data_IF_130168502437
#
_entry.id   IF_130168502437
#
_cell.length_a   1.000
_cell.length_b   1.000
_cell.length_c   1.000
_cell.angle_alpha   90.00
_cell.angle_beta   90.00
_cell.angle_gamma   90.00
#
_symmetry.space_group_name_H-M   'P 1'
#
loop_
_entity.id
_entity.type
_entity.pdbx_description
1 polymer ?
#
# COMPACT_ATOMS: atom_id res chain seq x y z
N UNK A 1 28.08 3.33 7.06
CA UNK A 1 27.15 3.61 7.82
C UNK A 1 26.50 2.32 7.80
N UNK A 2 26.34 1.72 9.58
CA UNK A 2 25.39 0.43 9.57
C UNK A 2 23.73 0.92 9.71
N UNK A 3 23.09 0.58 9.27
CA UNK A 3 21.37 0.93 9.29
C UNK A 3 20.89 -0.61 9.84
N UNK A 4 20.17 -0.38 10.85
CA UNK A 4 19.23 -1.85 10.97
C UNK A 4 17.58 -1.51 10.69
N UNK A 5 17.29 -2.42 10.47
CA UNK A 5 16.24 -2.02 9.70
C UNK A 5 14.85 -3.30 10.44
N UNK A 6 14.08 -3.03 11.35
CA UNK A 6 12.76 -3.45 12.06
C UNK A 6 11.27 -3.67 11.96
N UNK A 7 11.52 -4.71 11.33
CA UNK A 7 10.42 -4.92 10.10
C UNK A 7 9.28 -5.90 10.37
N UNK A 8 7.93 -5.90 10.79
CA UNK A 8 6.54 -6.81 10.85
C UNK A 8 6.52 -7.73 9.53
N UNK A 9 7.30 -8.23 8.52
CA UNK A 9 7.22 -9.13 7.95
C UNK A 9 7.70 -10.13 7.99
N UNK A 10 7.57 -11.33 6.95
CA UNK A 10 8.58 -12.17 7.55
C UNK A 10 9.73 -12.66 6.64
N UNK A 11 10.50 -12.97 7.13
CA UNK A 11 11.76 -13.70 5.91
C UNK A 11 11.75 -15.09 6.46
N UNK A 12 12.03 -15.57 5.19
CA UNK A 12 12.23 -17.74 5.36
C UNK A 12 14.02 -17.61 4.70
N UNK A 13 14.34 -18.52 5.77
CA UNK A 13 15.53 -19.10 5.34
C UNK A 13 15.91 -20.28 4.71
N UNK A 14 16.71 -20.28 3.47
CA UNK A 14 16.73 -21.61 2.63
C UNK A 14 18.25 -21.51 1.83
N UNK A 15 18.94 -22.95 2.40
CA UNK A 15 20.00 -22.97 1.84
C UNK A 15 20.95 -22.10 2.22
N UNK A 16 21.13 -21.58 3.19
CA UNK A 16 22.19 -20.57 4.03
C UNK A 16 21.75 -19.11 3.01
N UNK A 17 20.62 -18.94 2.43
CA UNK A 17 20.25 -17.89 1.89
C UNK A 17 18.82 -17.02 2.64
N UNK A 18 18.41 -15.97 2.52
CA UNK A 18 17.27 -15.56 2.78
C UNK A 18 16.65 -14.91 1.73
N UNK A 19 15.37 -15.07 1.83
CA UNK A 19 14.13 -14.78 0.97
C UNK A 19 13.40 -14.07 1.88
N UNK A 20 12.11 -13.43 0.62
CA UNK A 20 11.39 -12.25 1.07
C UNK A 20 10.20 -12.44 0.24
N UNK A 21 9.29 -11.63 -0.06
CA UNK A 21 8.06 -11.28 -0.72
C UNK A 21 8.41 -10.07 -1.75
N UNK A 22 8.60 -9.83 -2.71
CA UNK A 22 9.01 -9.12 -3.72
C UNK A 22 8.73 -7.59 -3.62
N UNK A 23 7.43 -7.32 -2.49
CA UNK A 23 6.98 -5.90 -1.78
C UNK A 23 8.00 -5.70 -0.77
N UNK A 24 8.82 -6.50 -0.06
CA UNK A 24 9.82 -6.20 0.88
C UNK A 24 10.89 -6.21 0.53
N UNK A 25 11.14 -6.79 -0.68
CA UNK A 25 12.38 -6.65 -1.39
C UNK A 25 12.62 -5.75 -1.75
N UNK A 26 11.88 -4.78 -2.61
CA UNK A 26 11.66 -3.46 -3.26
C UNK A 26 11.46 -2.04 -2.47
N UNK A 27 11.28 -2.95 -0.93
CA UNK A 27 10.97 -1.35 0.27
C UNK A 27 12.56 -1.47 0.52
N UNK A 28 13.21 -2.79 0.69
CA UNK A 28 14.67 -2.77 1.62
C UNK A 28 15.81 -2.51 0.77
N UNK A 29 15.73 -2.65 -0.33
CA UNK A 29 16.47 -2.43 -1.94
C UNK A 29 16.66 -0.97 -2.09
N UNK A 30 15.58 -0.39 -1.36
CA UNK A 30 16.05 1.54 -1.46
C UNK A 30 16.53 1.98 -0.42
N UNK A 31 16.75 1.48 0.68
CA UNK A 31 17.95 1.52 1.58
C UNK A 31 19.16 1.36 1.59
N UNK A 32 19.45 0.21 0.44
CA UNK A 32 21.04 0.18 0.62
C UNK A 32 22.17 1.11 0.08
N UNK A 33 21.61 2.65 -0.45
CA UNK A 33 21.60 3.78 -0.25
C UNK A 33 22.38 4.40 0.64
N UNK A 34 21.84 4.30 1.94
CA UNK A 34 22.40 4.71 3.14
C UNK A 34 23.56 3.77 3.96
N UNK A 35 23.59 2.85 3.23
CA UNK A 35 24.82 2.03 3.70
C UNK A 35 24.61 0.65 4.05
N UNK A 36 25.51 -0.39 4.93
CA UNK A 36 25.42 -1.46 4.90
C UNK A 36 24.00 -2.13 6.20
N UNK A 37 23.09 -2.94 5.39
CA UNK A 37 21.59 -3.25 6.15
C UNK A 37 22.05 -4.47 7.07
N UNK A 38 21.27 -4.33 8.28
CA UNK A 38 20.80 -5.29 9.22
C UNK A 38 19.19 -5.53 9.43
N UNK A 39 18.74 -6.37 9.67
CA UNK A 39 17.44 -6.71 9.32
C UNK A 39 16.73 -7.36 10.47
N UNK A 40 15.88 -6.67 11.77
CA UNK A 40 15.31 -7.62 12.32
C UNK A 40 13.85 -7.79 11.68
N UNK A 41 13.40 -9.25 11.97
CA UNK A 41 12.08 -9.57 10.85
C UNK A 41 11.44 -10.65 12.05
N UNK A 42 10.35 -11.03 11.74
CA UNK A 42 9.72 -12.40 11.69
C UNK A 42 10.10 -13.65 10.93
N UNK A 43 10.28 -14.37 11.27
CA UNK A 43 10.97 -15.94 10.97
C UNK A 43 9.21 -16.12 9.41
N UNK A 44 9.80 -16.58 8.80
CA UNK A 44 8.30 -17.20 7.63
C UNK A 44 7.84 -18.43 8.38
N UNK A 45 6.79 -18.74 8.17
CA UNK A 45 5.84 -20.06 8.85
C UNK A 45 4.86 -20.39 7.87
N UNK A 46 5.15 -21.41 6.62
CA UNK A 46 4.44 -21.67 5.24
C UNK A 46 2.95 -22.20 6.04
N UNK A 47 2.44 -22.64 7.46
CA UNK A 47 1.14 -23.29 7.85
C UNK A 47 0.65 -21.90 7.94
N UNK A 48 1.54 -20.45 8.54
CA UNK A 48 0.09 -19.64 9.08
C UNK A 48 1.01 -18.50 7.95
N UNK A 49 1.13 -18.84 6.58
CA UNK A 49 1.27 -17.74 6.10
C UNK A 49 1.73 -17.92 4.31
N UNK A 50 0.24 -17.47 3.51
CA UNK A 50 0.32 -17.70 2.46
C UNK A 50 1.33 -16.96 0.90
N UNK A 51 2.29 -16.14 1.70
CA UNK A 51 2.69 -15.19 1.22
C UNK A 51 3.97 -15.92 0.18
N UNK A 52 4.34 -15.53 -1.34
CA UNK A 52 5.11 -16.38 -1.47
C UNK A 52 7.14 -15.64 -1.33
N UNK A 53 7.66 -16.14 -0.84
CA UNK A 53 9.10 -16.01 -1.18
C UNK A 53 9.77 -16.12 -2.47
N UNK A 54 9.39 -14.72 -2.88
CA UNK A 54 9.98 -15.17 -4.34
C UNK A 54 11.38 -14.29 -4.58
N UNK A 55 12.05 -13.34 -3.48
CA UNK A 55 12.94 -12.96 -3.45
C UNK A 55 14.24 -13.26 -2.99
N UNK A 56 15.03 -13.21 -3.20
CA UNK A 56 16.40 -13.79 -2.39
C UNK A 56 16.89 -12.12 -1.84
N UNK A 57 17.10 -11.86 -0.36
CA UNK A 57 17.81 -10.79 0.01
C UNK A 57 19.76 -10.58 -0.14
N UNK A 58 19.91 -11.67 -1.10
CA UNK A 58 21.57 -11.49 -1.16
C UNK A 58 21.85 -9.97 -1.58
N UNK A 59 22.83 -9.36 -1.33
CA UNK A 59 23.05 -7.94 -2.05
C UNK A 59 22.42 -6.75 -1.36
N UNK A 60 21.28 -6.93 -0.75
CA UNK A 60 20.31 -6.13 -0.11
C UNK A 60 20.60 -6.21 1.33
N UNK A 61 20.52 -7.64 1.70
CA UNK A 61 20.73 -7.54 3.78
C UNK A 61 22.39 -8.51 3.46
N UNK A 62 23.37 -8.13 4.05
CA UNK A 62 24.54 -8.25 4.18
C UNK A 62 24.46 -10.40 5.17
N UNK A 63 24.88 -11.10 4.40
CA UNK A 63 25.33 -12.22 5.25
C UNK A 63 25.60 -13.00 6.41
N UNK A 64 24.50 -12.88 7.43
CA UNK A 64 24.28 -13.30 8.78
C UNK A 64 23.65 -12.21 9.68
N UNK A 65 23.33 -11.08 8.47
CA UNK A 65 22.74 -9.76 9.37
C UNK A 65 21.16 -9.60 9.44
N UNK A 66 20.77 -11.19 9.65
CA UNK A 66 19.19 -11.43 9.78
C UNK A 66 19.04 -11.86 11.28
N UNK A 67 17.89 -11.23 12.00
CA UNK A 67 18.06 -11.44 13.37
C UNK A 67 16.46 -11.99 13.47
N UNK A 68 15.88 -12.60 14.05
CA UNK A 68 14.46 -12.94 13.96
C UNK A 68 14.14 -12.59 14.86
N UNK A 69 13.06 -12.38 15.05
CA UNK A 69 12.10 -11.45 15.95
C UNK A 69 10.25 -11.93 15.98
N UNK A 70 10.25 -11.86 16.93
CA UNK A 70 8.96 -12.24 17.12
C UNK A 70 7.74 -10.85 16.58
N UNK A 71 6.36 -11.11 15.76
CA UNK A 71 5.85 -9.62 15.17
C UNK A 71 5.42 -8.88 16.19
N UNK A 72 5.76 -7.89 16.12
CA UNK A 72 5.63 -7.05 17.29
C UNK A 72 4.40 -6.38 16.69
N UNK A 73 3.12 -6.56 17.94
CA UNK A 73 1.45 -6.80 17.68
C UNK A 73 1.15 -5.21 18.66
N UNK A 74 1.83 -5.19 19.73
CA UNK A 74 1.12 -4.27 20.98
C UNK A 74 2.60 -3.69 21.51
N UNK A 75 2.82 -4.64 21.94
CA UNK A 75 4.19 -4.23 22.56
C UNK A 75 5.24 -5.34 22.20
N UNK A 76 6.68 -5.11 22.45
CA UNK A 76 7.55 -6.38 22.29
C UNK A 76 7.97 -7.59 23.72
N UNK A 77 7.74 -8.86 23.41
CA UNK A 77 8.39 -9.51 24.34
C UNK A 77 9.90 -8.80 24.96
N UNK A 78 10.28 -9.12 26.21
CA UNK A 78 11.37 -9.10 26.87
C UNK A 78 13.02 -9.35 26.39
N UNK A 79 12.18 -10.88 25.44
CA UNK A 79 13.34 -11.63 24.70
C UNK A 79 13.76 -11.14 23.80
N UNK A 80 12.74 -10.74 22.79
CA UNK A 80 12.60 -9.61 21.60
C UNK A 80 13.31 -8.25 21.98
N UNK A 81 13.34 -7.16 22.58
CA UNK A 81 13.85 -6.18 23.40
C UNK A 81 15.09 -6.67 23.62
N UNK A 82 15.45 -7.44 24.43
CA UNK A 82 17.36 -7.98 24.35
C UNK A 82 17.87 -8.13 23.24
N UNK A 83 17.44 -9.13 22.36
CA UNK A 83 17.61 -9.21 21.08
C UNK A 83 18.23 -7.94 20.23
N UNK A 84 17.13 -7.32 19.79
CA UNK A 84 17.00 -5.87 19.23
C UNK A 84 18.11 -4.94 19.82
N UNK A 85 18.05 -4.77 21.07
CA UNK A 85 18.67 -3.84 21.84
C UNK A 85 20.07 -4.13 21.20
N UNK A 86 20.92 -5.40 21.28
CA UNK A 86 22.04 -5.86 20.88
C UNK A 86 22.03 -5.19 19.68
N UNK A 87 21.17 -5.37 18.43
CA UNK A 87 21.27 -5.06 17.07
C UNK A 87 21.46 -3.97 17.28
N UNK A 88 20.81 -3.02 17.79
CA UNK A 88 20.64 -1.39 17.92
C UNK A 88 22.18 -0.99 18.23
N UNK A 89 22.48 -1.58 19.44
CA UNK A 89 23.91 -1.00 19.80
C UNK A 89 24.65 -1.16 18.93
N UNK A 90 24.94 -2.03 17.96
CA UNK A 90 25.69 -2.23 16.47
C UNK A 90 25.43 -1.36 15.34
N UNK A 91 24.47 -0.47 15.66
CA UNK A 91 23.91 0.73 14.08
C UNK A 91 24.53 1.70 14.88
N UNK A 92 24.11 2.32 13.53
CA UNK A 92 24.35 3.80 13.36
C UNK A 92 23.19 4.66 13.33
N UNK A 93 22.08 4.18 12.56
CA UNK A 93 21.05 4.79 12.23
C UNK A 93 20.08 3.49 12.99
N UNK A 94 18.95 3.50 13.04
CA UNK A 94 17.51 2.19 13.64
C UNK A 94 16.42 2.69 12.65
N UNK A 95 15.50 2.43 11.55
CA UNK A 95 14.58 2.23 11.27
C UNK A 95 13.54 1.16 11.34
N UNK A 96 12.49 1.58 12.08
CA UNK A 96 11.35 1.07 11.64
C UNK A 96 10.10 1.18 10.59
N UNK A 97 10.04 -0.22 10.19
CA UNK A 97 8.86 -0.07 9.30
C UNK A 97 7.65 -0.16 10.48
N UNK A 98 7.02 1.00 10.17
CA UNK A 98 5.35 1.21 10.56
C UNK A 98 5.48 1.98 12.26
N UNK A 99 6.99 2.93 12.53
CA UNK A 99 6.88 3.13 13.82
C UNK A 99 6.90 2.77 15.36
N UNK A 100 7.19 1.72 15.16
CA UNK A 100 7.10 0.88 16.49
C UNK A 100 7.91 1.82 17.67
N UNK A 101 7.00 1.60 18.38
CA UNK A 101 7.69 2.85 19.84
C UNK A 101 8.37 1.87 21.03
N UNK A 102 8.54 0.30 21.00
CA UNK A 102 9.20 -0.24 22.03
C UNK A 102 10.96 -0.18 21.29
N UNK A 103 10.93 -0.59 19.69
CA UNK A 103 12.40 -0.26 19.12
C UNK A 103 12.71 1.62 18.92
N UNK A 104 11.68 2.49 19.07
CA UNK A 104 12.16 4.17 19.20
C UNK A 104 12.97 4.26 20.54
N UNK A 105 12.34 3.65 21.41
CA UNK A 105 12.59 3.51 22.79
C UNK A 105 14.29 2.76 22.97
N UNK A 106 14.14 1.74 22.51
CA UNK A 106 15.65 0.95 22.49
C UNK A 106 16.85 1.83 22.00
N UNK A 107 16.47 2.38 21.08
CA UNK A 107 17.64 3.30 20.08
C UNK A 107 17.43 4.55 21.32
N UNK A 108 16.81 5.32 21.35
CA UNK A 108 16.81 6.73 22.47
C UNK A 108 17.40 6.35 23.53
N UNK A 109 17.22 5.21 23.86
CA UNK A 109 18.45 5.04 25.62
C UNK A 109 19.59 4.48 24.93
N UNK A 110 19.69 4.51 24.06
CA UNK A 110 21.66 4.04 23.43
C UNK A 110 22.09 5.07 22.41
N UNK A 111 21.26 6.31 22.31
CA UNK A 111 21.62 7.45 22.02
C UNK A 111 21.52 7.46 20.54
N UNK A 112 20.90 6.55 19.82
CA UNK A 112 21.28 5.84 18.33
C UNK A 112 20.40 6.68 17.61
N UNK A 113 20.47 7.46 16.28
CA UNK A 113 19.86 7.98 15.42
C UNK A 113 18.44 7.33 15.01
N UNK A 114 16.89 7.63 14.96
CA UNK A 114 15.93 6.75 14.78
C UNK A 114 15.47 7.53 13.86
N UNK A 115 14.86 6.14 12.77
CA UNK A 115 13.93 7.17 11.70
C UNK A 115 12.53 6.03 11.94
N UNK A 116 11.62 6.93 11.95
CA UNK A 116 10.26 6.02 11.51
C UNK A 116 10.05 6.19 10.06
N UNK A 117 9.51 4.72 9.53
CA UNK A 117 8.86 4.74 7.81
C UNK A 117 7.24 3.91 8.38
N UNK A 118 6.58 5.28 8.04
CA UNK A 118 5.17 5.72 8.29
C UNK A 118 4.43 4.89 6.72
N UNK A 119 3.69 3.87 6.90
CA UNK A 119 3.64 3.05 5.28
C UNK A 119 1.98 3.22 6.06
N UNK A 120 1.40 2.64 6.79
CA UNK A 120 -0.03 3.10 6.76
C UNK A 120 -0.66 3.91 8.27
N UNK A 121 -2.18 3.78 7.96
CA UNK A 121 -2.66 4.06 9.10
C UNK A 121 -2.83 3.41 10.33
N UNK A 122 -2.05 3.54 11.05
CA UNK A 122 -2.16 2.52 12.29
C UNK A 122 -3.18 2.09 12.95
N UNK A 123 -4.08 3.02 13.56
CA UNK A 123 -5.72 3.48 13.81
C UNK A 123 -6.82 2.08 12.79
N UNK A 124 -6.51 2.83 11.56
CA UNK A 124 -7.37 1.92 10.74
C UNK A 124 -7.01 0.50 10.45
N UNK A 125 -5.96 0.17 10.71
CA UNK A 125 -5.21 -1.27 10.79
C UNK A 125 -6.14 -2.01 12.19
N UNK A 126 -5.97 -1.01 13.39
CA UNK A 126 -6.42 -1.71 14.44
C UNK A 126 -8.19 -2.30 14.24
N UNK A 127 -8.33 -1.06 14.27
CA UNK A 127 -10.01 -0.86 13.94
C UNK A 127 -10.75 -1.52 13.27
N UNK A 128 -10.38 -1.42 12.04
CA UNK A 128 -10.92 -2.95 11.30
C UNK A 128 -10.73 -4.37 11.60
N UNK A 129 -9.86 -5.11 12.67
CA UNK A 129 -9.22 -5.78 12.76
C UNK A 129 -10.64 -6.77 14.47
N UNK A 130 -11.48 -6.30 14.36
CA UNK A 130 -12.57 -6.52 15.10
C UNK A 130 -12.74 -5.93 16.51
N UNK A 131 -13.45 -6.03 17.29
CA UNK A 131 -13.82 -5.44 18.70
C UNK A 131 -12.57 -5.39 19.77
N UNK A 132 -11.99 -6.28 19.87
CA UNK A 132 -10.42 -6.03 20.62
C UNK A 132 -9.61 -4.95 19.89
N UNK A 133 -9.29 -5.10 18.83
CA UNK A 133 -8.47 -4.13 17.70
C UNK A 133 -9.57 -2.58 18.12
N UNK A 134 -10.57 -2.82 18.14
CA UNK A 134 -10.78 -1.09 18.29
C UNK A 134 -10.79 -0.65 19.81
N UNK A 135 -10.28 -1.37 20.90
CA UNK A 135 -10.04 -1.38 22.30
C UNK A 135 -8.65 -0.36 22.63
N UNK A 136 -7.86 -1.43 21.34
CA UNK A 136 -6.61 -1.04 21.72
C UNK A 136 -5.77 -0.12 20.42
N UNK A 137 -6.92 0.52 19.31
CA UNK A 137 -6.41 1.50 18.56
C UNK A 137 -5.91 2.89 19.25
N UNK A 138 -6.77 3.28 19.97
CA UNK A 138 -6.96 4.46 20.64
C UNK A 138 -4.84 4.80 21.20
N UNK A 139 -4.96 3.43 22.28
CA UNK A 139 -3.39 3.06 22.85
C UNK A 139 -2.55 3.05 22.18
N UNK A 140 -2.55 2.28 20.64
CA UNK A 140 -1.35 2.05 19.40
C UNK A 140 -1.21 3.19 18.99
N UNK A 141 -2.41 4.27 18.21
CA UNK A 141 -2.50 5.51 17.79
C UNK A 141 -1.31 6.38 18.58
N UNK A 142 -1.57 6.39 20.07
CA UNK A 142 -0.66 7.41 20.49
C UNK A 142 0.15 7.18 20.87
N UNK A 143 0.75 6.18 21.08
CA UNK A 143 1.95 5.73 21.27
C UNK A 143 2.69 6.17 19.67
N UNK A 144 2.06 5.65 18.67
CA UNK A 144 2.99 5.65 17.14
C UNK A 144 2.86 7.07 16.57
N UNK A 145 1.89 8.07 17.03
CA UNK A 145 1.76 9.62 16.99
C UNK A 145 3.30 10.45 18.41
N UNK A 146 3.34 9.66 19.14
CA UNK A 146 4.28 10.15 19.82
C UNK A 146 5.66 9.76 19.27
N UNK A 147 6.04 8.33 18.71
CA UNK A 147 7.09 7.95 17.98
C UNK A 147 7.85 8.79 16.98
N UNK A 148 6.77 8.74 16.57
CA UNK A 148 6.59 9.68 15.19
C UNK A 148 7.56 11.34 15.29
N UNK A 149 6.33 11.79 16.24
CA UNK A 149 6.25 13.38 16.57
C UNK A 149 8.28 13.02 17.33
N UNK A 150 8.26 12.46 17.55
CA UNK A 150 10.11 12.45 18.41
C UNK A 150 11.29 12.01 17.69
N UNK A 151 10.63 11.21 16.85
CA UNK A 151 12.05 10.62 15.84
C UNK A 151 12.87 11.67 14.99
N UNK A 152 14.21 11.33 14.78
CA UNK A 152 15.46 12.15 14.19
C UNK A 152 15.04 12.75 12.63
N UNK A 153 14.46 11.08 11.99
CA UNK A 153 13.20 11.17 10.81
C UNK A 153 12.60 10.66 10.28
N UNK A 154 11.90 11.09 9.36
CA UNK A 154 10.24 10.49 9.07
C UNK A 154 10.10 10.05 7.65
N UNK A 155 10.01 9.13 7.43
CA UNK A 155 9.98 8.81 5.77
C UNK A 155 8.01 8.69 5.96
N UNK A 156 7.23 9.08 4.98
CA UNK A 156 6.24 8.57 4.91
C UNK A 156 5.60 8.22 3.06
N UNK A 157 4.68 7.28 3.14
CA UNK A 157 4.38 7.28 2.06
C UNK A 157 3.39 7.91 1.12
N UNK A 158 2.56 8.96 1.84
CA UNK A 158 1.93 9.80 1.35
C UNK A 158 2.39 11.30 1.55
N UNK A 159 1.79 11.94 0.68
CA UNK A 159 1.92 13.36 0.44
C UNK A 159 1.73 14.36 1.59
N UNK A 160 0.61 13.62 2.40
CA UNK A 160 -0.06 14.67 2.97
C UNK A 160 -0.90 13.83 4.41
N UNK A 161 -1.78 13.06 3.64
CA UNK A 161 -2.33 12.21 5.03
C UNK A 161 -1.77 12.01 6.13
N UNK A 162 -0.49 11.36 5.79
CA UNK A 162 0.07 10.44 6.95
C UNK A 162 0.75 11.66 7.95
N UNK A 163 1.09 12.64 6.96
CA UNK A 163 1.80 13.96 7.83
C UNK A 163 0.82 14.52 9.04
N UNK A 164 -0.33 14.47 8.43
CA UNK A 164 -1.40 15.41 9.24
C UNK A 164 -2.30 14.49 10.25
N UNK A 165 -1.96 12.84 9.89
CA UNK A 165 -2.24 11.96 11.31
C UNK A 165 -1.02 11.72 12.34
N UNK A 166 0.22 11.95 11.62
CA UNK A 166 0.93 11.82 12.95
C UNK A 166 2.36 12.91 12.07
N UNK A 167 1.92 14.10 13.00
CA UNK A 167 2.49 14.87 12.60
C UNK A 167 4.43 14.61 13.19
N UNK A 168 5.18 15.71 12.31
CA UNK A 168 6.34 15.46 12.93
C UNK A 168 7.29 16.43 13.64
N UNK A 169 8.52 16.28 14.51
CA UNK A 169 9.16 17.59 14.57
C UNK A 169 10.69 17.26 14.27
N UNK A 170 10.40 16.36 13.31
CA UNK A 170 11.71 15.67 12.82
C UNK A 170 12.77 16.60 12.24
N UNK A 171 13.67 16.51 11.94
CA UNK A 171 15.08 17.39 11.37
C UNK A 171 14.51 17.30 10.13
N UNK A 172 14.50 16.04 9.60
CA UNK A 172 14.21 15.73 7.82
C UNK A 172 13.12 14.89 8.25
N UNK A 173 12.21 15.11 7.46
CA UNK A 173 11.16 14.46 6.67
C UNK A 173 10.84 14.64 5.28
N UNK A 174 10.26 13.50 4.64
CA UNK A 174 9.48 12.93 3.70
C UNK A 174 8.11 12.69 2.72
N UNK A 175 7.74 12.66 2.02
CA UNK A 175 6.26 12.35 1.81
C UNK A 175 6.80 11.29 0.37
N UNK A 176 7.40 9.70 0.24
CA UNK A 176 7.18 9.16 -0.93
C UNK A 176 7.30 8.24 -0.69
N UNK A 177 6.00 7.91 -2.16
CA UNK A 177 5.34 6.40 -2.07
C UNK A 177 6.42 5.20 -2.60
N UNK A 178 5.62 4.14 -2.14
CA UNK A 178 6.27 2.80 -2.42
C UNK A 178 5.46 2.40 -3.80
N UNK A 179 5.25 3.00 -4.97
CA UNK A 179 4.87 2.68 -6.02
C UNK A 179 6.17 2.34 -6.69
N UNK A 180 5.72 1.42 -7.83
CA UNK A 180 6.65 1.38 -9.30
C UNK A 180 5.62 1.38 -9.99
N UNK A 181 6.22 2.60 -10.90
CA UNK A 181 6.07 3.08 -11.97
C UNK A 181 7.14 3.15 -12.92
N UNK A 182 6.91 2.71 -14.18
CA UNK A 182 7.89 2.94 -15.07
C UNK A 182 8.27 4.51 -15.71
N UNK A 183 8.53 4.88 -16.20
CA UNK A 183 8.65 6.14 -17.15
C UNK A 183 7.36 5.96 -17.83
N UNK A 184 6.14 7.21 -17.91
CA UNK A 184 5.28 7.37 -18.91
C UNK A 184 5.43 7.33 -19.89
N UNK A 185 4.71 6.90 -21.21
CA UNK A 185 4.73 6.93 -22.84
C UNK A 185 3.08 7.73 -23.08
N UNK A 186 3.35 8.87 -23.55
CA UNK A 186 2.37 9.43 -24.01
C UNK A 186 1.40 8.42 -24.97
N UNK A 187 1.92 7.53 -25.98
CA UNK A 187 1.53 6.61 -26.41
C UNK A 187 0.41 5.87 -25.72
N UNK A 188 0.68 5.66 -24.67
CA UNK A 188 -0.45 4.71 -23.46
C UNK A 188 -1.75 5.77 -23.40
N UNK A 189 -1.75 7.05 -23.43
CA UNK A 189 -2.80 7.63 -23.21
C UNK A 189 -3.24 8.07 -25.00
N UNK A 190 -2.80 7.96 -25.33
CA UNK A 190 -3.21 7.99 -26.96
C UNK A 190 -4.29 6.63 -27.00
N UNK A 191 -3.40 5.66 -26.77
CA UNK A 191 -4.18 3.96 -27.07
C UNK A 191 -5.13 4.17 -25.60
N UNK A 192 -5.87 5.19 -24.73
CA UNK A 192 -6.47 4.80 -23.72
C UNK A 192 -7.43 5.90 -24.31
N UNK A 193 -7.69 7.08 -25.07
CA UNK A 193 -8.43 7.92 -25.69
C UNK A 193 -9.24 7.40 -26.82
N UNK A 194 -8.32 6.61 -27.71
CA UNK A 194 -8.98 5.80 -28.75
C UNK A 194 -9.46 4.72 -28.39
N UNK A 195 -9.31 3.89 -27.03
CA UNK A 195 -10.38 2.74 -26.55
C UNK A 195 -11.72 3.35 -25.64
N UNK A 196 -11.58 4.38 -25.44
CA UNK A 196 -12.66 5.25 -24.79
C UNK A 196 -13.41 5.47 -25.64
N UNK A 197 -12.78 6.32 -27.22
CA UNK A 197 -13.78 6.83 -28.03
C UNK A 197 -14.89 5.69 -28.75
N UNK A 198 -13.84 4.51 -28.33
CA UNK A 198 -14.80 3.19 -29.17
C UNK A 198 -15.83 2.52 -28.18
N UNK A 199 -16.20 3.39 -26.90
CA UNK A 199 -16.96 2.70 -25.74
C UNK A 199 -18.82 3.67 -26.57
N UNK A 200 -18.97 2.42 -26.51
CA UNK A 200 -20.57 2.47 -26.69
C UNK A 200 -21.61 3.11 -25.82
N UNK A 201 -21.27 3.47 -24.30
CA UNK A 201 -22.01 4.37 -23.90
C UNK A 201 -22.69 3.01 -22.83
N UNK A 202 -22.60 1.79 -23.11
CA UNK A 202 -23.68 0.46 -22.36
C UNK A 202 -22.60 0.02 -22.06
N UNK A 203 -21.64 -1.30 -22.22
CA UNK A 203 -21.20 -2.19 -21.19
C UNK A 203 -20.04 -1.87 -20.62
N UNK A 204 -20.38 -1.06 -19.54
CA UNK A 204 -19.09 -0.76 -18.72
C UNK A 204 -18.00 -2.06 -18.09
N UNK A 205 -17.03 -2.31 -17.92
CA UNK A 205 -15.24 -2.64 -17.02
C UNK A 205 -14.93 -1.82 -16.64
N UNK A 206 -15.82 -2.46 -14.87
CA UNK A 206 -14.94 -1.86 -13.97
C UNK A 206 -13.54 -3.02 -13.16
N UNK A 207 -12.81 -2.56 -12.32
CA UNK A 207 -11.93 -3.30 -11.78
C UNK A 207 -11.13 -2.65 -10.67
N UNK A 208 -11.12 -4.05 -9.73
CA UNK A 208 -10.86 -3.68 -8.12
C UNK A 208 -9.63 -4.52 -8.59
N UNK A 209 -8.24 -4.21 -7.87
CA UNK A 209 -6.86 -4.86 -7.53
C UNK A 209 -6.70 -4.98 -6.28
N UNK A 210 -6.82 -6.08 -5.51
CA UNK A 210 -6.85 -6.63 -4.13
C UNK A 210 -6.67 -7.84 -3.61
N UNK A 211 -6.47 -8.21 -2.28
CA UNK A 211 -6.77 -9.69 -2.27
C UNK A 211 -8.23 -9.66 -2.21
N UNK A 212 -8.85 -10.83 -2.47
CA UNK A 212 -10.26 -11.17 -2.41
C UNK A 212 -11.07 -11.37 -1.31
N UNK A 213 -10.29 -12.44 -0.33
CA UNK A 213 -10.18 -12.90 0.96
C UNK A 213 -10.39 -11.89 2.25
N UNK A 214 -9.95 -10.80 1.56
CA UNK A 214 -9.82 -9.16 2.60
C UNK A 214 -10.75 -8.46 2.45
N UNK A 215 -11.69 -8.66 3.58
CA UNK A 215 -12.78 -7.87 3.55
C UNK A 215 -12.49 -6.43 3.92
N UNK A 216 -11.78 -5.76 4.55
CA UNK A 216 -11.82 -4.46 4.52
C UNK A 216 -11.03 -3.77 3.07
N UNK A 217 -10.88 -4.87 2.15
CA UNK A 217 -10.32 -4.39 0.65
C UNK A 217 -11.54 -3.67 -0.22
N UNK A 218 -13.23 -4.01 0.33
CA UNK A 218 -14.56 -3.51 0.48
C UNK A 218 -14.92 -4.15 -1.10
N UNK A 219 -14.38 -4.59 -1.57
CA UNK A 219 -15.02 -5.52 -3.18
C UNK A 219 -16.57 -5.50 -2.76
N UNK A 220 -17.03 -6.11 -1.78
CA UNK A 220 -18.53 -6.56 -1.35
C UNK A 220 -19.54 -5.01 -1.87
N UNK A 221 -18.69 -3.76 -1.29
CA UNK A 221 -19.64 -2.85 -1.27
C UNK A 221 -19.51 -2.32 -3.05
N UNK A 222 -18.76 -3.01 -3.88
CA UNK A 222 -18.99 -2.54 -5.35
C UNK A 222 -19.87 -3.30 -5.50
N UNK A 223 -20.14 -5.21 -5.27
CA UNK A 223 -21.09 -5.78 -5.51
C UNK A 223 -22.27 -5.48 -5.31
N UNK A 224 -22.76 -4.48 -3.67
CA UNK A 224 -23.69 -4.24 -3.63
C UNK A 224 -24.14 -3.06 -3.84
N UNK A 225 -23.47 -1.98 -4.74
CA UNK A 225 -23.46 -1.21 -5.46
C UNK A 225 -24.31 -1.56 -7.26
N UNK A 226 -23.71 -2.56 -7.53
CA UNK A 226 -24.10 -3.52 -8.40
C UNK A 226 -25.53 -3.87 -8.61
N UNK A 227 -25.70 -4.60 -7.46
CA UNK A 227 -27.01 -4.81 -7.32
C UNK A 227 -27.99 -3.94 -7.33
N UNK A 228 -28.00 -2.34 -6.53
CA UNK A 228 -29.08 -1.34 -6.90
C UNK A 228 -29.13 -1.15 -8.41
N UNK A 229 -27.87 -0.80 -8.62
CA UNK A 229 -27.79 -1.06 -10.69
C UNK A 229 -28.83 -1.57 -10.67
N UNK A 230 -28.57 -2.68 -11.24
CA UNK A 230 -29.52 -3.79 -11.56
C UNK A 230 -30.85 -3.89 -11.11
N UNK A 231 -31.54 -3.28 -9.47
CA UNK A 231 -32.29 -3.05 -9.64
C UNK A 231 -33.03 -1.98 -10.62
N UNK A 232 -32.64 -1.03 -10.84
CA UNK A 232 -32.84 0.06 -11.83
C UNK A 232 -32.27 -0.36 -13.28
N UNK A 233 -32.73 -1.43 -13.73
CA UNK A 233 -32.68 -1.93 -14.80
C UNK A 233 -31.05 -1.85 -15.34
N UNK A 234 -29.79 -1.28 -14.85
CA UNK A 234 -28.61 -1.63 -15.77
C UNK A 234 -27.95 -2.72 -15.02
N UNK A 235 -27.81 -3.65 -16.40
CA UNK A 235 -27.22 -5.39 -15.84
C UNK A 235 -26.39 -5.56 -17.03
N UNK A 236 -25.09 -3.94 -17.58
CA UNK A 236 -24.38 -4.18 -18.07
C UNK A 236 -22.93 -3.92 -17.78
N UNK A 237 -22.68 -3.69 -16.78
CA UNK A 237 -21.72 -3.10 -15.64
C UNK A 237 -21.26 -4.79 -15.19
N UNK A 238 -19.74 -4.94 -15.86
CA UNK A 238 -19.39 -6.46 -15.52
C UNK A 238 -17.74 -5.76 -14.20
N UNK A 239 -17.68 -6.22 -13.18
CA UNK A 239 -16.67 -6.38 -12.25
C UNK A 239 -15.43 -7.14 -12.47
N UNK A 240 -14.10 -6.78 -12.38
CA UNK A 240 -13.27 -7.70 -12.84
C UNK A 240 -12.66 -7.51 -11.47
N UNK A 241 -12.04 -8.63 -11.09
CA UNK A 241 -11.27 -8.72 -9.72
C UNK A 241 -9.73 -9.18 -9.10
N UNK A 242 -8.82 -8.57 -9.65
CA UNK A 242 -7.38 -8.91 -9.34
C UNK A 242 -7.27 -9.06 -8.51
N UNK A 243 -6.53 -10.38 -7.65
CA UNK A 243 -5.99 -10.89 -6.26
C UNK A 243 -5.96 -11.61 -6.10
N UNK A 244 -5.38 -12.23 -5.29
CA UNK A 244 -5.67 -13.66 -4.79
C UNK A 244 -5.86 -14.08 -3.61
N UNK A 245 -6.61 -15.38 -2.96
CA UNK A 245 -7.18 -15.37 -1.74
C UNK A 245 -8.77 -16.33 -2.34
N UNK A 246 -9.58 -16.35 -1.13
CA UNK A 246 -10.38 -17.36 -1.15
C UNK A 246 -12.11 -16.14 -1.82
N UNK A 247 -12.59 -16.38 -2.72
CA UNK A 247 -13.58 -16.29 -3.80
C UNK A 247 -15.11 -16.47 -2.65
N UNK A 248 -14.93 -17.57 -2.43
CA UNK A 248 -16.24 -17.84 -1.39
C UNK A 248 -17.27 -16.78 -0.86
N UNK A 249 -16.79 -16.31 -0.31
CA UNK A 249 -17.23 -14.90 0.01
C UNK A 249 -18.08 -14.13 -0.80
N UNK A 250 -17.32 -13.44 -1.34
CA UNK A 250 -17.66 -12.55 -2.80
C UNK A 250 -18.63 -13.18 -4.08
N UNK A 251 -18.35 -15.00 -4.06
CA UNK A 251 -19.14 -15.26 -5.28
C UNK A 251 -20.58 -15.81 -4.63
N UNK A 252 -20.57 -16.17 -3.22
CA UNK A 252 -22.21 -16.32 -2.40
C UNK A 252 -22.97 -14.94 -2.59
N UNK A 253 -22.43 -13.52 -2.07
CA UNK A 253 -22.73 -12.50 -2.17
C UNK A 253 -23.27 -12.14 -3.63
N UNK A 254 -22.59 -12.25 -4.78
CA UNK A 254 -23.02 -12.22 -6.17
C UNK A 254 -24.08 -13.16 -6.56
N UNK A 255 -24.37 -14.19 -6.10
CA UNK A 255 -25.27 -15.50 -6.25
C UNK A 255 -26.07 -14.88 -5.38
N UNK A 256 -26.46 -13.91 -4.01
CA UNK A 256 -27.68 -13.70 -3.62
C UNK A 256 -28.23 -12.26 -4.17
N UNK A 257 -27.25 -11.93 -5.24
CA UNK A 257 -27.57 -11.03 -5.77
C UNK A 257 -28.14 -11.03 -7.70
N UNK A 258 -28.09 -12.04 -7.76
CA UNK A 258 -27.81 -12.81 -8.76
C UNK A 258 -26.83 -12.09 -10.11
N UNK A 259 -26.15 -11.99 -9.45
CA UNK A 259 -24.96 -11.24 -10.51
C UNK A 259 -23.73 -12.40 -11.12
N UNK A 260 -23.57 -13.26 -10.73
CA UNK A 260 -22.68 -14.33 -10.82
C UNK A 260 -21.84 -14.21 -12.57
N UNK A 261 -22.82 -13.89 -13.56
CA UNK A 261 -22.19 -13.60 -15.04
C UNK A 261 -21.73 -12.16 -14.99
N UNK A 262 -21.87 -11.59 -13.88
CA UNK A 262 -21.13 -10.18 -13.85
C UNK A 262 -19.85 -10.02 -13.42
N UNK A 263 -19.19 -10.96 -12.19
CA UNK A 263 -18.36 -10.92 -11.68
C UNK A 263 -17.10 -12.20 -12.56
N UNK A 264 -15.49 -11.09 -12.39
CA UNK A 264 -14.89 -11.65 -13.21
C UNK A 264 -13.78 -11.94 -12.36
N UNK A 265 -13.27 -13.05 -11.48
CA UNK A 265 -11.74 -13.46 -10.57
C UNK A 265 -11.21 -13.53 -11.76
N UNK A 266 -9.83 -12.64 -11.76
CA UNK A 266 -8.32 -13.21 -13.07
C UNK A 266 -7.85 -13.74 -11.66
N UNK A 267 -7.76 -14.12 -10.14
CA UNK A 267 -6.65 -14.66 -9.64
C UNK A 267 -5.43 -13.13 -9.80
N UNK A 268 -4.47 -14.02 -9.14
CA UNK A 268 -2.85 -13.26 -9.12
C UNK A 268 -2.99 -13.26 -10.26
N UNK A 269 -2.32 -12.77 -11.21
CA UNK A 269 -1.80 -12.53 -12.42
C UNK A 269 -0.30 -11.49 -11.99
N UNK A 270 0.63 -12.07 -12.93
CA UNK A 270 2.10 -11.43 -12.87
C UNK A 270 1.67 -10.33 -13.32
N UNK A 271 2.96 -9.11 -12.35
CA UNK A 271 2.85 -7.38 -12.13
C UNK A 271 2.97 -6.83 -14.10
N UNK A 272 3.54 -7.61 -14.67
CA UNK A 272 3.83 -7.10 -16.24
C UNK A 272 2.26 -6.80 -17.13
N UNK A 273 1.60 -8.21 -16.88
CA UNK A 273 0.24 -8.31 -17.60
C UNK A 273 -1.11 -7.48 -16.83
N UNK A 274 -0.93 -6.89 -15.61
CA UNK A 274 -1.40 -5.97 -14.47
C UNK A 274 -2.11 -4.67 -15.66
N UNK A 275 -1.26 -4.60 -16.43
CA UNK A 275 -1.23 -2.91 -17.36
C UNK A 275 -2.12 -3.56 -18.58
N UNK A 276 -1.45 -4.68 -19.19
CA UNK A 276 -2.26 -4.86 -20.42
C UNK A 276 -4.40 -5.24 -20.37
N UNK A 277 -4.48 -5.32 -18.67
CA UNK A 277 -5.42 -6.18 -18.04
C UNK A 277 -6.28 -4.54 -17.71
N UNK A 278 -5.49 -3.68 -17.30
CA UNK A 278 -5.88 -2.03 -17.05
C UNK A 278 -6.63 -1.49 -18.23
N UNK A 279 -6.08 -1.44 -19.76
CA UNK A 279 -6.07 -1.13 -20.54
C UNK A 279 -7.18 -1.46 -21.22
N UNK A 280 -8.00 -2.55 -20.55
CA UNK A 280 -9.42 -2.70 -21.49
C UNK A 280 -10.45 -2.58 -20.58
N UNK A 281 -10.13 -2.13 -19.02
CA UNK A 281 -10.95 -1.72 -18.34
C UNK A 281 -11.24 -0.19 -18.60
N UNK A 282 -12.78 0.30 -17.87
CA UNK A 282 -13.39 1.43 -17.93
C UNK A 282 -12.92 2.58 -16.80
N UNK A 283 -13.32 1.83 -15.99
CA UNK A 283 -13.27 2.16 -14.04
C UNK A 283 -12.25 1.68 -13.55
N UNK A 284 -11.44 2.39 -12.30
CA UNK A 284 -10.91 1.60 -11.43
C UNK A 284 -11.37 2.03 -9.81
N UNK A 285 -11.75 1.04 -9.43
CA UNK A 285 -12.56 1.19 -7.98
C UNK A 285 -12.11 0.63 -6.97
N UNK A 286 -11.18 1.37 -6.19
CA UNK A 286 -10.87 1.22 -4.47
C UNK A 286 -11.74 1.42 -3.38
N UNK A 287 -12.30 0.47 -3.24
CA UNK A 287 -13.63 0.39 -1.85
C UNK A 287 -12.59 0.00 -0.59
N UNK A 288 -11.50 0.56 -0.31
CA UNK A 288 -10.69 0.11 0.83
C UNK A 288 -11.22 0.87 2.05
N UNK A 289 -11.18 0.21 3.12
CA UNK A 289 -11.74 0.73 4.25
C UNK A 289 -10.35 0.64 5.07
N UNK A 290 -9.10 0.65 4.89
CA UNK A 290 -7.76 0.76 5.32
C UNK A 290 -6.71 0.62 4.04
N UNK A 291 -5.90 2.01 4.26
CA UNK A 291 -4.51 1.99 3.21
C UNK A 291 -3.77 2.47 4.03
N UNK A 292 -2.58 2.88 3.10
CA UNK A 292 -1.32 4.07 3.31
C UNK A 292 -1.92 5.02 2.16
N UNK A 293 -0.99 4.89 0.86
CA UNK A 293 -1.32 4.80 -0.47
C UNK A 293 -1.43 4.10 -1.78
N UNK A 294 -2.72 3.59 -1.66
CA UNK A 294 -3.00 2.50 -2.73
C UNK A 294 -1.89 2.17 -3.76
N UNK A 295 -1.66 1.50 -3.58
CA UNK A 295 -0.48 1.69 -5.12
C UNK A 295 -0.70 1.18 -6.31
N UNK A 296 -1.97 0.24 -6.18
CA UNK A 296 -2.98 -0.25 -7.95
C UNK A 296 -3.54 0.60 -8.38
N UNK A 297 -4.55 1.70 -7.20
CA UNK A 297 -4.49 2.96 -8.11
C UNK A 297 -4.06 3.78 -8.60
N UNK A 298 -2.75 4.12 -8.14
CA UNK A 298 -1.43 4.81 -8.86
C UNK A 298 -1.49 4.08 -10.37
N UNK A 299 -1.23 2.59 -10.38
CA UNK A 299 -0.91 2.17 -11.31
C UNK A 299 -2.00 2.32 -12.37
N UNK A 300 -3.46 1.62 -11.64
CA UNK A 300 -4.28 2.35 -13.25
C UNK A 300 -5.06 3.88 -13.83
N UNK A 301 -4.08 4.74 -12.65
CA UNK A 301 -4.17 6.19 -12.89
C UNK A 301 -2.95 6.28 -13.98
N UNK A 302 -1.86 5.29 -14.10
CA UNK A 302 -1.17 5.46 -14.77
C UNK A 302 -1.31 5.44 -16.51
N UNK A 303 -2.16 3.86 -16.45
CA UNK A 303 -2.69 3.89 -17.67
C UNK A 303 -3.73 5.04 -17.86
N UNK A 304 -4.22 5.85 -17.41
CA UNK A 304 -4.87 7.03 -17.80
C UNK A 304 -6.41 6.25 -17.11
N UNK A 305 -6.79 5.56 -16.17
CA UNK A 305 -8.67 5.19 -15.98
C UNK A 305 -8.80 5.82 -14.90
N UNK A 306 -10.32 6.44 -15.30
CA UNK A 306 -11.17 6.74 -13.98
C UNK A 306 -10.87 6.37 -12.96
N UNK A 307 -10.77 6.58 -11.85
CA UNK A 307 -10.55 6.33 -10.58
C UNK A 307 -12.10 6.55 -9.42
N UNK A 308 -12.60 5.53 -8.87
CA UNK A 308 -13.54 6.20 -7.63
C UNK A 308 -12.71 5.44 -6.42
N UNK A 309 -12.73 6.12 -5.45
CA UNK A 309 -12.23 5.71 -4.25
C UNK A 309 -12.95 6.09 -3.26
N UNK A 310 -12.66 5.50 -1.89
CA UNK A 310 -13.56 5.27 -0.68
C UNK A 310 -12.57 6.72 -0.02
N UNK A 311 -13.23 7.67 1.27
CA UNK A 311 -12.48 8.24 1.52
C UNK A 311 -11.75 7.81 2.61
N UNK A 312 -10.05 7.39 2.33
CA UNK A 312 -10.13 6.18 2.84
C UNK A 312 -7.94 6.97 3.28
N UNK A 313 -7.83 7.07 3.98
CA UNK A 313 -6.24 7.37 4.08
C UNK A 313 -5.51 8.52 3.17
N UNK A 314 -4.73 7.78 1.89
CA UNK A 314 -4.55 9.13 1.03
C UNK A 314 -5.37 9.01 -0.53
N UNK A 315 -6.42 8.28 -0.24
CA UNK A 315 -7.33 8.23 -1.50
C UNK A 315 -7.55 9.49 -1.95
N UNK A 316 -8.00 10.65 -1.43
CA UNK A 316 -8.21 11.48 -1.39
C UNK A 316 -7.38 12.42 -2.21
N UNK A 317 -6.17 12.22 -1.51
CA UNK A 317 -4.67 12.81 -2.25
C UNK A 317 -5.02 12.62 -4.13
N UNK A 318 -5.14 11.44 -4.73
CA UNK A 318 -4.98 10.69 -5.72
C UNK A 318 -5.83 11.29 -6.55
N UNK A 319 -7.15 11.77 -6.38
CA UNK A 319 -8.36 11.75 -7.16
C UNK A 319 -9.12 13.08 -6.86
N UNK A 320 -9.98 13.62 -7.45
CA UNK A 320 -10.87 14.86 -7.39
C UNK A 320 -12.11 14.10 -6.49
N UNK A 321 -12.46 15.23 -5.78
CA UNK A 321 -13.45 15.00 -4.22
C UNK A 321 -14.64 14.44 -4.83
N UNK A 322 -15.20 14.85 -6.20
CA UNK A 322 -16.29 14.34 -6.95
C UNK A 322 -16.36 12.68 -7.30
N UNK A 323 -15.08 12.52 -6.80
CA UNK A 323 -15.15 10.75 -7.38
C UNK A 323 -14.31 10.24 -5.58
N UNK A 324 -14.55 11.00 -5.04
CA UNK A 324 -14.57 10.01 -3.33
C UNK A 324 -15.56 10.07 -2.63
N UNK A 325 -15.80 8.50 -2.42
CA UNK A 325 -17.15 8.02 -1.75
C UNK A 325 -16.91 7.42 -0.54
N UNK A 326 -18.17 7.99 0.66
CA UNK A 326 -18.54 7.81 2.17
C UNK A 326 -17.76 6.46 1.93
N UNK A 327 -16.93 5.98 2.60
CA UNK A 327 -16.44 4.82 3.34
C UNK A 327 -17.70 3.54 2.97
N UNK A 328 -17.89 2.18 2.65
CA UNK A 328 -19.30 1.57 2.98
C UNK A 328 -20.20 1.87 2.45
N UNK A 329 -20.42 2.97 1.61
CA UNK A 329 -21.00 3.41 0.52
C UNK A 329 -21.37 2.49 -0.37
N UNK A 330 -22.01 1.77 -0.72
CA UNK A 330 -22.36 1.18 -2.22
C UNK A 330 -23.77 2.00 -2.73
N UNK A 331 -24.42 3.28 -2.33
CA UNK A 331 -25.23 4.13 -2.83
C UNK A 331 -24.14 4.71 -3.34
N UNK A 332 -23.23 5.45 -3.24
CA UNK A 332 -22.24 6.30 -3.74
C UNK A 332 -21.61 5.74 -4.90
N UNK A 333 -20.98 4.47 -4.33
CA UNK A 333 -20.42 4.06 -5.96
C UNK A 333 -21.41 3.66 -7.02
N UNK A 334 -22.48 3.41 -6.50
CA UNK A 334 -23.71 2.84 -7.44
C UNK A 334 -24.09 4.38 -8.18
N UNK A 335 -24.05 5.50 -7.61
CA UNK A 335 -24.69 6.49 -8.17
C UNK A 335 -23.02 7.05 -8.71
N UNK A 336 -21.93 7.13 -8.48
CA UNK A 336 -20.79 7.49 -9.88
C UNK A 336 -21.13 6.33 -10.66
N UNK A 337 -20.98 5.37 -10.36
CA UNK A 337 -21.31 4.35 -11.94
C UNK A 337 -22.42 5.01 -12.75
N UNK A 338 -23.31 4.78 -12.44
CA UNK A 338 -24.96 5.38 -13.15
C UNK A 338 -23.91 6.78 -13.80
N UNK A 339 -23.59 7.83 -13.65
CA UNK A 339 -23.64 9.12 -14.14
C UNK A 339 -22.30 8.96 -15.23
N UNK A 340 -21.52 7.86 -15.46
CA UNK A 340 -20.38 8.05 -16.29
C UNK A 340 -20.75 8.20 -17.40
N UNK A 341 -19.78 8.79 -17.98
CA UNK A 341 -20.15 9.47 -19.61
C UNK A 341 -18.38 8.96 -20.67
N UNK A 342 -18.43 8.89 -21.67
CA UNK A 342 -17.30 9.47 -22.49
C UNK A 342 -16.79 10.26 -22.17
N UNK A 343 -17.46 11.72 -21.72
CA UNK A 343 -16.61 12.69 -21.66
C UNK A 343 -15.60 13.05 -20.49
N UNK A 344 -16.48 12.40 -19.57
CA UNK A 344 -15.97 11.94 -18.12
C UNK A 344 -14.21 11.22 -18.35
N UNK A 345 -14.61 10.38 -18.89
CA UNK A 345 -13.61 9.07 -18.90
C UNK A 345 -12.59 9.89 -19.76
N UNK A 346 -12.95 10.41 -20.70
CA UNK A 346 -11.76 11.15 -21.53
C UNK A 346 -11.09 12.39 -20.66
N UNK A 347 -11.74 13.04 -19.73
CA UNK A 347 -11.26 13.99 -19.08
C UNK A 347 -10.31 13.84 -17.55
N UNK A 348 -10.83 12.75 -17.36
CA UNK A 348 -10.05 11.61 -16.23
C UNK A 348 -8.89 10.72 -16.49
N UNK A 349 -8.97 10.36 -18.22
CA UNK A 349 -7.63 9.79 -18.42
C UNK A 349 -6.55 10.91 -18.65
N UNK A 350 -6.68 12.51 -19.05
CA UNK A 350 -5.93 13.27 -18.87
C UNK A 350 -5.59 13.60 -17.56
N UNK A 351 -6.01 13.73 -16.96
CA UNK A 351 -5.79 14.41 -15.81
C UNK A 351 -4.91 12.91 -14.68
N UNK A 352 -5.50 11.86 -14.66
CA UNK A 352 -4.90 10.63 -13.79
C UNK A 352 -3.70 10.10 -14.31
N UNK A 353 -3.49 10.41 -15.63
CA UNK A 353 -2.23 10.10 -16.79
C UNK A 353 -1.19 11.51 -16.04
N UNK A 354 -1.33 12.39 -15.99
CA UNK A 354 -0.17 13.49 -15.54
C UNK A 354 -0.47 13.33 -14.16
N UNK A 355 -1.34 12.92 -13.03
CA UNK A 355 -0.82 12.57 -12.14
C UNK A 355 0.27 11.97 -11.20
N UNK A 356 -0.15 10.82 -12.60
CA UNK A 356 0.67 9.66 -12.64
C UNK A 356 2.21 9.68 -12.71
N UNK A 357 2.78 10.59 -13.42
CA UNK A 357 3.85 11.12 -13.32
C UNK A 357 4.72 11.79 -11.92
N UNK A 358 4.17 12.48 -11.09
CA UNK A 358 4.53 12.42 -9.63
C UNK A 358 4.72 11.35 -9.30
N UNK A 359 4.56 10.09 -9.59
CA UNK A 359 5.22 8.46 -9.29
C UNK A 359 5.49 7.99 -9.79
N UNK A 360 6.30 8.20 -10.54
CA UNK A 360 7.39 7.82 -11.91
C UNK A 360 8.71 7.18 -10.94
N UNK A 361 9.08 6.18 -11.21
CA UNK A 361 10.37 5.63 -9.99
C UNK A 361 11.65 6.85 -10.15
N UNK A 362 11.70 7.36 -11.75
CA UNK A 362 12.91 8.21 -11.17
C UNK A 362 12.37 9.39 -10.80
N UNK A 363 11.62 9.56 -10.36
CA UNK A 363 10.84 11.09 -9.54
C UNK A 363 10.58 10.87 -8.26
N UNK A 364 10.54 9.36 -7.66
CA UNK A 364 10.56 9.10 -6.53
C UNK A 364 11.96 9.31 -5.99
N UNK A 365 12.68 8.02 -7.14
CA UNK A 365 13.72 7.48 -6.42
C UNK A 365 14.66 9.04 -6.28
N UNK A 366 14.67 9.98 -7.00
CA UNK A 366 15.42 11.19 -7.10
C UNK A 366 15.00 11.88 -5.46
N UNK A 367 13.53 12.06 -5.44
CA UNK A 367 13.32 12.78 -4.10
C UNK A 367 13.56 11.89 -2.66
N UNK A 368 13.86 10.21 -3.30
CA UNK A 368 13.83 9.29 -1.59
C UNK A 368 15.51 9.71 -1.76
N UNK A 369 16.47 9.79 -2.62
CA UNK A 369 17.92 9.95 -2.68
C UNK A 369 17.81 10.99 -1.91
N UNK A 370 17.38 12.62 -2.55
CA UNK A 370 17.85 13.82 -1.71
C UNK A 370 17.07 13.93 -0.13
N UNK A 371 16.74 13.24 0.41
CA UNK A 371 16.23 12.16 1.63
C UNK A 371 17.19 12.18 2.34
N UNK A 372 17.87 10.66 1.70
CA UNK A 372 18.61 10.24 2.41
C UNK A 372 19.52 10.81 2.62
N UNK A 373 20.18 11.65 1.77
CA UNK A 373 21.76 12.37 1.30
C UNK A 373 21.85 13.06 2.55
N UNK A 374 20.55 13.41 3.12
CA UNK A 374 20.57 14.70 3.88
C UNK A 374 20.23 13.76 5.31
N UNK A 375 19.92 12.74 5.76
CA UNK A 375 20.55 11.95 6.41
C UNK A 375 21.57 11.70 6.57
N UNK A 376 21.88 11.27 5.77
CA UNK A 376 23.26 10.40 5.45
C UNK A 376 24.41 11.71 5.73
N UNK A 377 24.37 12.49 5.47
CA UNK A 377 24.98 13.82 5.77
C UNK A 377 24.83 14.03 7.26
N UNK A 378 23.63 14.41 7.89
CA UNK A 378 23.98 14.50 9.58
C UNK A 378 24.45 13.21 10.13
N UNK A 379 24.10 12.11 10.23
CA UNK A 379 24.61 11.09 10.80
C UNK A 379 26.22 10.88 10.67
N UNK A 380 26.72 11.88 9.58
CA UNK A 380 28.32 11.35 9.46
C UNK A 380 29.11 12.87 9.79
N UNK A 381 28.51 13.43 10.14
CA UNK A 381 28.69 14.43 10.80
C UNK A 381 29.09 14.35 12.68
#
# INVERSE_FOLDING_TARGET
>A
MRVLIVINQSVEERDNSYWCASNVYDILRRFTCLGELSLCADRYNAKKSHLLMDRELTGVVAKNHVTYINKIRLRMSQQDRAIVSQCVSQSDLVISHGASYDVFRIARNQGKKFMSFVVSCIWDGYWNHGWLGKLVAPYIFLLTRYTVNHSDYVLYVTSDFLQRRYPTQAKYNCGCSNVRITTLDENTLNQRLAFIRKWDGRTMRIVTMAAVDIKYKGQQFVIKAMHQLKQQGRTDIHYYLIGGGSRDYLERLAKEYGLESQLHFLGKIPHDEVFSVLDTMHVYVQPSLQEGLPRSMVEAMSRGLMCIGADTAAIPELIEPQFVTRRRSATDIARLLASVTTEQLITQAHRNFKEAHHYEDTVLDQRRNDFFDKVKNDILK
#
